data_IF_918831604403
#
_entry.id   IF_918831604403
#
_cell.length_a   1.000
_cell.length_b   1.000
_cell.length_c   1.000
_cell.angle_alpha   90.00
_cell.angle_beta   90.00
_cell.angle_gamma   90.00
#
_symmetry.space_group_name_H-M   'P 1'
#
loop_
_entity.id
_entity.type
_entity.pdbx_description
1 polymer ?
#
# COMPACT_ATOMS: atom_id res chain seq x y z
N UNK A 1 -4.80 63.67 1.11
CA UNK A 1 -4.08 63.78 -0.25
C UNK A 1 -2.90 63.08 -0.07
N UNK A 2 -2.73 61.52 -0.39
CA UNK A 2 -1.33 60.96 -0.70
C UNK A 2 -0.24 61.78 -1.51
N UNK A 3 0.78 61.35 -1.57
CA UNK A 3 1.89 60.97 -2.47
C UNK A 3 2.77 59.91 -2.01
N UNK A 4 2.42 58.74 -2.79
CA UNK A 4 3.99 58.22 -3.56
C UNK A 4 4.69 58.02 -3.10
N UNK A 5 5.40 56.36 -2.73
CA UNK A 5 6.57 55.87 -3.58
C UNK A 5 6.68 54.74 -3.00
N UNK A 6 6.85 53.77 -4.06
CA UNK A 6 6.85 52.13 -4.13
C UNK A 6 8.42 51.64 -3.95
N UNK A 7 9.16 51.56 -2.80
CA UNK A 7 10.29 50.48 -2.98
C UNK A 7 10.12 49.21 -2.82
N UNK A 8 10.65 48.56 -4.20
CA UNK A 8 10.42 47.44 -4.14
C UNK A 8 11.96 46.39 -3.75
N UNK A 9 11.93 45.98 -2.49
CA UNK A 9 13.07 45.52 -1.93
C UNK A 9 13.03 43.69 -2.66
N UNK A 10 13.57 43.80 -3.61
CA UNK A 10 13.78 41.79 -3.91
C UNK A 10 13.90 41.19 -3.23
N UNK A 11 13.58 40.33 -2.07
CA UNK A 11 14.36 39.42 -1.47
C UNK A 11 14.22 37.98 -3.01
N UNK A 12 15.88 37.97 -3.31
CA UNK A 12 16.15 36.77 -3.85
C UNK A 12 15.80 35.69 -3.47
N UNK A 13 15.11 34.99 -4.77
CA UNK A 13 15.08 33.53 -4.66
C UNK A 13 16.57 32.79 -4.85
N UNK A 14 16.77 32.16 -3.93
CA UNK A 14 17.16 30.72 -3.65
C UNK A 14 16.95 29.91 -4.39
N UNK A 15 16.74 29.33 -5.34
CA UNK A 15 16.19 28.10 -6.05
C UNK A 15 17.60 27.19 -6.31
N UNK A 16 17.50 26.16 -5.22
CA UNK A 16 18.67 25.12 -5.42
C UNK A 16 17.75 24.26 -6.29
N UNK A 17 18.67 24.47 -7.75
CA UNK A 17 18.50 23.71 -8.50
C UNK A 17 19.32 22.56 -8.48
N UNK A 18 18.86 21.06 -7.86
CA UNK A 18 19.21 19.58 -7.86
C UNK A 18 19.42 19.12 -8.94
N UNK A 19 19.87 19.07 -9.99
CA UNK A 19 19.90 18.27 -11.19
C UNK A 19 20.99 16.97 -10.41
N UNK A 20 19.84 15.99 -10.25
CA UNK A 20 20.33 14.62 -10.15
C UNK A 20 20.62 13.61 -12.17
N UNK A 21 21.54 13.74 -12.06
CA UNK A 21 22.02 13.39 -13.18
C UNK A 21 21.76 11.89 -13.38
N UNK A 22 20.77 11.32 -13.15
CA UNK A 22 20.03 9.62 -13.24
C UNK A 22 20.67 9.31 -14.53
N UNK A 23 21.63 8.54 -15.05
CA UNK A 23 21.50 7.90 -16.38
C UNK A 23 21.05 6.59 -15.89
N UNK A 24 19.82 6.28 -15.82
CA UNK A 24 19.42 4.86 -16.23
C UNK A 24 19.06 4.43 -17.65
N UNK A 25 19.94 4.15 -18.11
CA UNK A 25 19.78 2.61 -19.11
C UNK A 25 19.99 1.24 -18.34
N UNK A 26 18.30 0.97 -17.91
CA UNK A 26 18.49 -0.24 -17.52
C UNK A 26 16.82 -0.21 -18.52
N UNK A 27 16.80 -0.36 -19.65
CA UNK A 27 15.37 -0.91 -20.29
C UNK A 27 15.33 -2.53 -20.08
N UNK A 28 15.44 -2.97 -19.01
CA UNK A 28 14.65 -4.28 -18.39
C UNK A 28 13.00 -4.54 -18.38
N UNK A 29 12.71 -4.62 -20.25
CA UNK A 29 11.42 -5.45 -20.38
C UNK A 29 11.03 -6.86 -19.87
N UNK A 30 11.57 -6.63 -18.56
CA UNK A 30 10.81 -7.92 -18.14
C UNK A 30 9.83 -8.22 -17.68
N UNK A 31 9.00 -8.88 -18.42
CA UNK A 31 7.27 -9.11 -18.34
C UNK A 31 7.41 -9.22 -16.85
N UNK A 32 6.44 -8.50 -15.73
CA UNK A 32 6.45 -8.28 -14.81
C UNK A 32 5.78 -10.35 -14.91
N UNK A 33 6.18 -10.84 -13.57
CA UNK A 33 5.22 -12.39 -13.53
C UNK A 33 4.17 -12.29 -13.05
N UNK A 34 3.71 -13.08 -13.90
CA UNK A 34 1.94 -12.95 -13.48
C UNK A 34 1.92 -14.00 -12.59
N UNK A 35 1.05 -12.99 -11.49
CA UNK A 35 0.76 -13.84 -9.82
C UNK A 35 -0.58 -14.57 -10.08
N UNK A 36 -0.83 -15.87 -10.19
CA UNK A 36 -1.51 -16.60 -10.07
C UNK A 36 -2.30 -16.65 -8.74
N UNK A 37 -3.66 -16.25 -8.29
CA UNK A 37 -4.18 -16.32 -7.18
C UNK A 37 -5.15 -16.95 -7.14
N UNK A 38 -5.56 -17.70 -6.44
CA UNK A 38 -7.02 -18.70 -5.67
C UNK A 38 -7.80 -18.02 -5.00
N UNK A 39 -8.74 -17.39 -5.87
CA UNK A 39 -9.83 -16.91 -4.78
C UNK A 39 -10.77 -17.34 -3.66
N UNK A 40 -10.90 -16.52 -2.43
CA UNK A 40 -11.83 -17.10 -1.82
C UNK A 40 -12.76 -15.56 -0.96
N UNK A 41 -13.86 -16.50 -0.32
CA UNK A 41 -14.50 -15.67 0.13
C UNK A 41 -13.70 -14.85 1.34
N UNK A 42 -14.01 -13.69 1.61
CA UNK A 42 -13.25 -12.39 2.64
C UNK A 42 -13.47 -12.90 3.70
N UNK A 43 -12.76 -12.80 5.05
CA UNK A 43 -13.24 -13.29 6.14
C UNK A 43 -14.84 -12.27 7.06
N UNK A 44 -14.69 -10.75 6.20
CA UNK A 44 -15.44 -10.09 6.77
C UNK A 44 -16.83 -9.93 5.57
N UNK A 45 -18.09 -9.44 6.30
CA UNK A 45 -18.87 -8.69 5.43
C UNK A 45 -18.20 -7.67 4.65
N UNK A 46 -19.44 -7.80 3.29
CA UNK A 46 -18.96 -6.28 2.30
C UNK A 46 -20.58 -6.17 1.79
N UNK A 47 -21.07 -5.47 2.69
CA UNK A 47 -22.42 -4.97 2.27
C UNK A 47 -22.41 -4.02 1.22
N UNK A 48 -22.04 -2.99 1.32
CA UNK A 48 -21.69 -2.07 0.39
C UNK A 48 -20.70 -1.86 -0.97
N UNK A 49 -19.72 -2.71 -0.77
CA UNK A 49 -18.60 -3.12 -1.77
C UNK A 49 -18.58 -4.75 -2.09
N UNK A 50 -18.12 -4.85 -3.27
CA UNK A 50 -17.63 -6.22 -3.65
C UNK A 50 -16.16 -6.20 -3.98
N UNK A 51 -15.35 -7.40 -3.51
CA UNK A 51 -13.97 -7.26 -4.14
C UNK A 51 -13.57 -8.61 -4.11
N UNK A 52 -13.25 -8.88 -5.02
CA UNK A 52 -11.97 -10.18 -4.87
C UNK A 52 -11.21 -10.47 -3.80
N UNK A 53 -11.68 -11.70 -3.32
CA UNK A 53 -9.96 -11.88 -2.03
C UNK A 53 -9.67 -13.19 -2.58
N UNK A 54 -8.25 -13.05 -2.05
CA UNK A 54 -6.90 -14.02 -2.18
C UNK A 54 -6.36 -14.65 -0.88
N UNK A 55 -6.69 -15.27 0.23
CA UNK A 55 -5.90 -15.47 1.26
C UNK A 55 -4.86 -17.06 1.15
N UNK A 56 -3.94 -16.35 2.46
CA UNK A 56 -2.84 -16.93 2.06
C UNK A 56 -1.55 -17.27 1.68
N UNK A 57 -1.26 -16.27 0.75
CA UNK A 57 -0.30 -16.50 -0.62
C UNK A 57 0.40 -15.79 -0.22
N UNK A 58 1.46 -16.90 -0.71
CA UNK A 58 2.81 -17.06 -0.37
C UNK A 58 4.01 -16.20 -1.16
N UNK A 59 5.26 -15.66 -0.29
CA UNK A 59 5.44 -14.53 -1.13
C UNK A 59 6.87 -14.90 -1.22
N UNK A 60 7.39 -15.96 0.02
CA UNK A 60 8.43 -16.57 -0.26
C UNK A 60 8.25 -18.06 1.02
N UNK A 61 9.45 -18.79 1.02
CA UNK A 61 9.28 -19.74 1.26
C UNK A 61 8.71 -21.02 2.19
N UNK A 62 9.16 -19.53 3.39
CA UNK A 62 8.92 -19.76 4.98
C UNK A 62 7.10 -19.89 5.29
N UNK A 63 6.59 -20.32 6.37
CA UNK A 63 5.20 -20.79 6.52
C UNK A 63 4.79 -19.27 6.78
N UNK A 64 5.27 -18.47 7.44
CA UNK A 64 4.89 -17.16 8.07
C UNK A 64 4.64 -16.33 6.59
N UNK A 65 5.22 -16.52 5.64
CA UNK A 65 5.47 -15.42 4.71
C UNK A 65 4.53 -15.81 3.83
N UNK A 66 3.34 -15.02 4.06
CA UNK A 66 1.90 -14.82 3.84
C UNK A 66 1.18 -13.97 3.88
N UNK A 67 0.30 -13.16 2.65
CA UNK A 67 -0.18 -12.49 2.99
C UNK A 67 -2.01 -12.77 2.12
N UNK A 68 -2.85 -11.71 2.48
CA UNK A 68 -4.29 -11.76 2.03
C UNK A 68 -4.49 -10.31 1.59
N UNK A 69 -5.21 -10.47 0.64
CA UNK A 69 -5.41 -9.35 -0.51
C UNK A 69 -6.78 -9.15 -0.62
N UNK A 70 -7.61 -7.78 -0.40
CA UNK A 70 -8.48 -7.03 -1.34
C UNK A 70 -8.62 -6.42 -2.35
N UNK A 71 -8.89 -7.02 -3.54
CA UNK A 71 -8.87 -6.39 -4.84
C UNK A 71 -10.27 -5.72 -4.99
N UNK A 72 -10.77 -4.31 -4.76
CA UNK A 72 -12.09 -4.07 -5.69
C UNK A 72 -11.97 -4.15 -6.63
N UNK A 73 -13.20 -4.48 -6.96
CA UNK A 73 -13.95 -4.19 -8.54
C UNK A 73 -13.68 -2.78 -9.29
N UNK A 74 -12.69 -3.17 -9.88
CA UNK A 74 -12.25 -1.35 -10.54
C UNK A 74 -11.90 -1.62 -12.05
N UNK A 75 -12.57 -1.01 -13.20
CA UNK A 75 -11.83 -1.02 -14.41
C UNK A 75 -10.52 -0.62 -14.84
N UNK A 76 -10.16 0.40 -13.89
CA UNK A 76 -8.48 1.35 -13.48
C UNK A 76 -7.66 0.44 -12.95
N UNK A 77 -6.22 0.50 -12.98
CA UNK A 77 -5.37 0.05 -11.73
C UNK A 77 -5.40 0.78 -10.54
N UNK A 78 -5.51 0.10 -9.94
CA UNK A 78 -6.25 0.60 -8.35
C UNK A 78 -4.56 0.75 -7.27
N UNK A 79 -4.69 1.92 -6.89
CA UNK A 79 -3.56 1.83 -5.45
C UNK A 79 -4.14 0.72 -4.74
N UNK A 80 -2.66 0.69 -3.73
CA UNK A 80 -2.69 -0.39 -2.97
C UNK A 80 -1.90 -0.22 -1.66
N UNK A 81 -2.86 -0.66 0.02
CA UNK A 81 -2.63 -0.16 0.60
C UNK A 81 -1.91 -2.01 1.13
N UNK A 82 -0.95 -1.47 2.10
CA UNK A 82 -0.56 -2.92 2.88
C UNK A 82 -0.32 -2.32 4.41
N UNK A 83 -1.07 -3.49 5.37
CA UNK A 83 -1.03 -3.24 6.53
C UNK A 83 0.27 -4.30 7.10
N UNK A 84 0.89 -4.15 7.81
CA UNK A 84 1.86 -4.72 8.62
C UNK A 84 1.63 -4.70 10.10
N UNK A 85 1.12 -5.68 10.67
CA UNK A 85 0.60 -5.69 12.45
C UNK A 85 2.06 -5.54 12.92
N UNK A 86 1.86 -5.78 14.42
CA UNK A 86 2.59 -5.11 15.20
C UNK A 86 2.85 -5.97 16.13
N UNK A 87 2.95 -6.42 17.09
CA UNK A 87 3.75 -7.38 18.21
C UNK A 87 4.85 -7.70 18.61
N UNK A 88 6.02 -6.47 18.37
CA UNK A 88 7.05 -6.47 18.65
C UNK A 88 8.01 -7.80 17.82
N UNK A 89 7.73 -8.24 16.87
CA UNK A 89 8.54 -9.28 16.41
C UNK A 89 8.44 -9.89 16.87
N UNK A 90 7.74 -10.63 17.63
CA UNK A 90 7.66 -12.08 18.94
C UNK A 90 6.49 -12.20 18.72
N UNK A 91 5.48 -11.73 18.28
CA UNK A 91 4.03 -12.16 17.90
C UNK A 91 3.14 -11.72 16.75
N UNK A 92 1.84 -11.96 17.15
CA UNK A 92 0.61 -10.91 15.77
C UNK A 92 0.44 -12.03 14.71
N UNK A 93 -0.89 -11.71 14.07
CA UNK A 93 -0.77 -12.13 12.58
C UNK A 93 -2.01 -11.56 11.96
N UNK A 94 -1.71 -11.71 10.84
CA UNK A 94 -2.32 -11.15 9.78
C UNK A 94 -3.81 -11.12 9.40
N UNK A 95 -4.49 -12.24 9.71
CA UNK A 95 -5.55 -12.72 10.35
C UNK A 95 -6.66 -11.62 10.73
N UNK A 96 -5.85 -11.13 12.16
CA UNK A 96 -6.64 -10.13 13.54
C UNK A 96 -6.54 -8.51 12.96
N UNK A 97 -5.83 -8.16 11.60
CA UNK A 97 -6.36 -7.34 11.06
C UNK A 97 -7.54 -7.19 10.31
N UNK A 98 -8.20 -8.19 9.87
CA UNK A 98 -9.79 -8.07 8.97
C UNK A 98 -10.64 -8.12 9.72
N UNK A 99 -10.65 -8.21 11.28
CA UNK A 99 -12.08 -7.97 12.07
C UNK A 99 -11.51 -6.37 12.61
N UNK A 100 -10.04 -6.30 12.99
CA UNK A 100 -10.01 -5.02 13.65
C UNK A 100 -10.05 -3.71 12.69
N UNK A 101 -10.07 -4.04 11.70
CA UNK A 101 -9.95 -2.58 10.48
C UNK A 101 -11.16 -2.91 9.49
N UNK A 102 -12.13 -3.62 9.79
CA UNK A 102 -13.33 -3.66 8.66
C UNK A 102 -14.02 -2.75 8.12
N UNK A 103 -14.40 -1.72 8.80
CA UNK A 103 -14.69 -0.20 8.36
C UNK A 103 -13.56 0.03 7.63
N UNK A 104 -12.33 0.44 7.64
CA UNK A 104 -11.44 1.08 6.89
C UNK A 104 -11.05 0.12 5.70
N UNK A 105 -11.26 -1.02 5.85
CA UNK A 105 -11.07 -2.08 4.30
C UNK A 105 -12.26 -1.76 3.78
N UNK A 106 -13.61 -1.26 4.12
CA UNK A 106 -14.41 -1.14 3.21
C UNK A 106 -14.58 0.22 2.29
N UNK A 107 -14.27 1.14 3.51
CA UNK A 107 -14.06 2.58 2.94
C UNK A 107 -13.02 2.68 2.20
N UNK A 108 -11.86 1.63 1.83
CA UNK A 108 -10.56 2.04 0.75
C UNK A 108 -11.11 0.88 -0.36
N UNK A 109 -11.58 0.00 -0.24
CA UNK A 109 -12.45 -0.75 -1.48
C UNK A 109 -13.60 0.26 -1.84
N UNK A 110 -14.36 0.82 -1.36
CA UNK A 110 -15.17 1.83 -2.02
C UNK A 110 -14.35 3.14 -2.79
N UNK A 111 -13.42 3.42 -2.27
CA UNK A 111 -12.65 4.07 -3.40
C UNK A 111 -11.59 3.53 -4.23
N UNK A 112 -11.65 2.50 -4.25
CA UNK A 112 -11.28 1.91 -5.42
C UNK A 112 -9.48 1.63 -5.19
N UNK A 113 -9.67 1.06 -3.66
CA UNK A 113 -7.75 0.85 -3.59
C UNK A 113 -8.25 -0.73 -2.80
N UNK A 114 -7.17 -1.00 -3.39
CA UNK A 114 -7.12 -2.27 -2.93
C UNK A 114 -5.88 -2.34 -1.30
N UNK A 115 -6.81 -3.40 -0.83
CA UNK A 115 -5.77 -3.79 0.90
C UNK A 115 -5.58 -5.10 1.07
N UNK A 116 -4.04 -4.80 1.48
CA UNK A 116 -3.08 -5.82 1.23
C UNK A 116 -2.83 -6.38 3.19
N UNK A 117 -3.13 -7.40 3.93
CA UNK A 117 -2.65 -7.88 4.93
C UNK A 117 -1.38 -9.31 5.11
N UNK A 118 -0.22 -8.61 5.91
CA UNK A 118 0.35 -9.45 6.12
C UNK A 118 1.74 -10.25 6.82
N UNK A 119 1.68 -11.54 6.85
CA UNK A 119 2.79 -12.33 7.93
C UNK A 119 3.92 -11.65 7.85
N UNK A 120 4.69 -12.02 8.70
CA UNK A 120 5.88 -11.82 8.43
C UNK A 120 6.77 -12.79 9.60
N UNK A 121 8.09 -12.96 9.60
CA UNK A 121 9.09 -13.93 10.24
C UNK A 121 9.10 -13.44 11.96
N UNK A 122 8.74 -14.09 12.97
CA UNK A 122 8.85 -13.92 14.40
C UNK A 122 10.30 -14.44 14.80
N UNK A 123 10.89 -13.54 15.88
CA UNK A 123 11.82 -13.71 16.64
C UNK A 123 11.51 -14.82 17.75
N UNK A 124 12.36 -15.78 17.64
CA UNK A 124 12.40 -16.64 18.70
C UNK A 124 13.13 -16.36 20.25
N UNK A 125 12.00 -15.41 21.45
CA UNK A 125 12.56 -15.12 22.23
C UNK A 125 13.20 -16.69 23.18
N UNK A 126 14.50 -16.54 23.60
CA UNK A 126 15.10 -17.54 24.10
C UNK A 126 14.83 -17.78 25.86
#
# INVERSE_FOLDING_TARGET
>A
MNPTRIILAALLGLAVAGCSNGNNNNNSSQPSPVLDLSLSDPPIALPDTSASFAADVPYDEGDLQRFDIYMPDCDEPTPLVIYIHGGGFTGGDKGRTHEEHADEIREFLQSCVAWATINYTLLVIP
#
